data_IF_669646673952
#
_entry.id   IF_669646673952
#
_cell.length_a   1.000
_cell.length_b   1.000
_cell.length_c   1.000
_cell.angle_alpha   90.00
_cell.angle_beta   90.00
_cell.angle_gamma   90.00
#
_symmetry.space_group_name_H-M   'P 1'
#
loop_
_entity.id
_entity.type
_entity.pdbx_description
1 polymer ?
#
# COMPACT_ATOMS: atom_id res chain seq x y z
N UNK A 1 -10.10 1.43 10.01
CA UNK A 1 -10.10 1.18 11.42
C UNK A 1 -10.57 1.51 12.18
N UNK A 2 -10.21 1.43 13.89
CA UNK A 2 -11.46 2.30 15.35
C UNK A 2 -10.56 3.05 15.36
N UNK A 3 -9.01 2.77 14.53
CA UNK A 3 -7.95 3.96 15.81
C UNK A 3 -6.88 3.98 14.40
N UNK A 4 -6.63 5.45 14.38
CA UNK A 4 -4.94 5.12 13.56
C UNK A 4 -4.24 6.16 13.73
N UNK A 5 -3.15 5.88 14.06
CA UNK A 5 -2.20 6.90 14.92
C UNK A 5 -0.87 6.99 13.70
N UNK A 6 0.12 8.45 13.78
CA UNK A 6 1.18 8.10 13.37
C UNK A 6 2.73 7.74 14.23
N UNK A 7 3.75 7.46 13.79
CA UNK A 7 4.74 6.79 14.37
C UNK A 7 5.27 8.37 15.90
N UNK A 8 4.56 9.49 15.52
CA UNK A 8 4.76 10.19 16.89
C UNK A 8 3.58 10.27 18.07
N UNK A 9 2.52 9.18 17.23
CA UNK A 9 1.12 8.78 18.49
C UNK A 9 0.44 9.98 18.10
N UNK A 10 0.13 10.66 17.41
CA UNK A 10 -0.35 11.72 16.58
C UNK A 10 -1.83 10.87 16.25
N UNK A 11 -3.24 11.14 16.53
CA UNK A 11 -4.36 10.34 16.08
C UNK A 11 -4.54 11.30 14.46
N UNK A 12 -4.47 9.96 13.28
CA UNK A 12 -4.47 10.04 12.19
C UNK A 12 -6.23 9.41 11.90
N UNK A 13 -6.78 9.17 12.68
CA UNK A 13 -8.43 8.44 12.53
C UNK A 13 -9.30 8.43 11.27
N UNK A 14 -9.52 10.15 11.54
CA UNK A 14 -10.67 10.29 10.90
C UNK A 14 -9.88 10.87 9.23
N UNK A 15 -8.32 10.82 9.42
CA UNK A 15 -8.08 10.91 7.91
C UNK A 15 -7.55 9.92 6.95
N UNK A 16 -8.06 8.43 7.64
CA UNK A 16 -8.28 7.25 7.18
C UNK A 16 -9.22 6.77 6.78
N UNK A 17 -10.33 7.02 7.18
CA UNK A 17 -11.55 6.70 7.29
C UNK A 17 -12.68 6.68 6.47
N UNK A 18 -12.46 7.74 5.29
CA UNK A 18 -13.34 7.89 4.03
C UNK A 18 -12.28 8.60 3.16
N UNK A 19 -12.52 8.16 1.77
CA UNK A 19 -12.12 9.22 0.89
C UNK A 19 -12.40 10.77 0.46
N UNK A 20 -11.63 11.41 1.36
CA UNK A 20 -11.98 12.88 0.90
C UNK A 20 -10.49 13.63 1.25
N UNK A 21 -9.53 13.44 0.64
CA UNK A 21 -8.43 13.99 0.78
C UNK A 21 -7.46 14.31 1.55
N UNK A 22 -7.86 14.05 3.05
CA UNK A 22 -7.34 14.35 4.61
C UNK A 22 -6.33 13.34 4.76
N UNK A 23 -5.21 13.11 4.01
CA UNK A 23 -3.98 12.43 3.88
C UNK A 23 -3.29 11.96 5.21
N UNK A 24 -2.92 11.14 5.48
CA UNK A 24 -2.31 10.23 6.56
C UNK A 24 -0.87 9.40 6.41
N UNK A 25 0.39 9.59 6.80
CA UNK A 25 0.41 10.38 8.18
C UNK A 25 0.76 11.58 7.40
N UNK A 26 1.07 12.58 8.19
CA UNK A 26 1.56 14.15 7.90
C UNK A 26 2.60 13.77 7.60
N UNK A 27 3.27 14.02 5.97
CA UNK A 27 4.39 14.13 5.66
C UNK A 27 5.48 14.93 6.24
N UNK A 28 7.00 14.23 6.44
CA UNK A 28 8.23 15.13 6.30
C UNK A 28 8.73 14.91 5.42
N UNK A 29 8.90 15.66 4.39
CA UNK A 29 9.47 14.86 3.33
C UNK A 29 11.23 15.43 3.47
N UNK A 30 12.08 15.07 3.18
CA UNK A 30 13.78 15.31 2.89
C UNK A 30 14.01 16.48 2.15
N UNK A 31 14.02 17.47 2.59
CA UNK A 31 14.72 18.42 1.96
C UNK A 31 15.39 18.50 0.69
N UNK A 32 16.35 17.39 0.60
CA UNK A 32 17.12 17.16 -0.33
C UNK A 32 16.58 16.62 -1.71
N UNK A 33 15.98 15.47 -1.00
CA UNK A 33 15.51 14.34 -2.13
C UNK A 33 13.57 14.76 -2.32
N UNK A 34 13.14 14.98 -3.16
CA UNK A 34 12.33 13.99 -3.51
C UNK A 34 11.69 13.05 -3.79
N UNK A 35 10.58 12.82 -3.13
CA UNK A 35 10.05 11.56 -3.14
C UNK A 35 10.38 10.72 -1.83
N UNK A 36 11.48 11.38 -0.94
CA UNK A 36 12.01 10.40 0.49
C UNK A 36 11.71 11.37 1.55
N UNK A 37 11.60 10.59 2.46
CA UNK A 37 11.02 11.34 3.98
C UNK A 37 12.44 11.48 4.35
N UNK A 38 12.66 12.23 5.27
CA UNK A 38 13.86 12.23 6.34
C UNK A 38 14.36 11.38 7.25
N UNK A 39 13.18 10.76 7.81
CA UNK A 39 13.00 9.41 8.57
C UNK A 39 11.89 8.09 8.03
N UNK A 40 12.04 7.24 7.87
CA UNK A 40 10.71 6.14 8.19
C UNK A 40 9.47 6.66 8.75
N UNK A 41 8.59 6.79 8.24
CA UNK A 41 6.92 7.01 9.01
C UNK A 41 6.35 6.14 8.90
N UNK A 42 5.11 6.14 9.61
CA UNK A 42 4.38 4.61 10.08
C UNK A 42 3.13 5.20 10.11
N UNK A 43 2.06 4.70 9.89
CA UNK A 43 0.70 4.71 10.59
C UNK A 43 0.40 3.32 11.41
N UNK A 44 -0.02 3.25 12.34
CA UNK A 44 -1.02 2.31 12.89
C UNK A 44 -2.38 2.33 13.13
N UNK A 45 -2.79 1.12 12.91
CA UNK A 45 -3.98 1.00 12.77
C UNK A 45 -4.27 -0.09 13.68
N UNK A 46 -5.62 0.15 14.80
CA UNK A 46 -5.62 -0.67 15.22
C UNK A 46 -7.46 -0.81 14.89
N UNK A 47 -8.26 -2.10 14.99
CA UNK A 47 -9.06 -2.76 13.89
C UNK A 47 -10.25 -3.26 15.33
N UNK A 48 -11.39 -3.29 15.14
CA UNK A 48 -12.08 -4.09 15.76
C UNK A 48 -11.96 -5.44 16.30
N UNK A 49 -12.76 -6.29 17.05
CA UNK A 49 -13.06 -7.56 17.33
C UNK A 49 -13.57 -8.64 16.54
N UNK A 50 -14.10 -7.69 15.56
CA UNK A 50 -15.09 -8.16 14.84
C UNK A 50 -14.23 -8.52 13.42
N UNK A 51 -12.92 -8.11 13.79
CA UNK A 51 -12.15 -8.61 12.56
C UNK A 51 -11.67 -10.21 12.49
N UNK A 52 -12.16 -10.77 13.33
CA UNK A 52 -12.25 -12.07 13.92
C UNK A 52 -13.03 -12.72 13.14
N UNK A 53 -13.97 -12.11 13.28
CA UNK A 53 -15.43 -12.65 12.12
C UNK A 53 -14.86 -13.22 10.79
N UNK A 54 -14.08 -11.82 10.02
CA UNK A 54 -13.74 -11.44 9.15
C UNK A 54 -12.70 -12.70 8.53
N UNK A 55 -12.15 -13.16 9.37
CA UNK A 55 -11.10 -13.75 9.07
C UNK A 55 -11.49 -15.10 9.00
N UNK A 56 -12.21 -15.82 10.00
CA UNK A 56 -12.73 -17.02 10.16
C UNK A 56 -13.89 -17.27 9.76
N UNK A 57 -14.30 -16.59 8.47
CA UNK A 57 -15.90 -16.42 8.31
C UNK A 57 -15.68 -17.58 6.97
N UNK A 58 -16.99 -18.40 7.15
CA UNK A 58 -17.07 -19.24 5.60
C UNK A 58 -17.59 -18.73 4.98
N UNK A 59 -18.17 -17.59 4.66
CA UNK A 59 -18.36 -16.77 3.79
C UNK A 59 -17.43 -16.49 2.37
N UNK A 60 -17.78 -16.23 1.78
CA UNK A 60 -17.10 -16.84 0.23
C UNK A 60 -16.06 -15.31 -0.12
N UNK A 61 -15.04 -15.43 -0.32
CA UNK A 61 -13.93 -14.55 -0.48
C UNK A 61 -13.05 -14.91 0.24
N UNK A 62 -11.86 -13.59 0.56
CA UNK A 62 -10.57 -13.39 1.71
C UNK A 62 -10.70 -12.13 2.14
N UNK A 63 -10.15 -12.23 3.59
CA UNK A 63 -9.81 -11.15 4.04
C UNK A 63 -8.67 -10.45 3.05
N UNK A 64 -9.08 -8.69 3.13
CA UNK A 64 -8.22 -8.15 2.26
C UNK A 64 -8.21 -6.77 2.66
N UNK A 65 -7.14 -6.05 2.85
CA UNK A 65 -6.95 -4.41 3.26
C UNK A 65 -6.69 -3.79 2.15
N UNK A 66 -7.45 -2.84 2.15
CA UNK A 66 -7.99 -2.10 0.94
C UNK A 66 -7.15 -0.54 1.44
N UNK A 67 -6.27 0.16 0.68
CA UNK A 67 -5.69 1.33 0.87
C UNK A 67 -5.32 2.75 -0.40
N UNK A 68 -5.86 3.32 -0.09
CA UNK A 68 -6.15 4.49 -1.12
C UNK A 68 -5.13 5.03 -0.83
N UNK A 69 -4.35 5.58 -1.56
CA UNK A 69 -3.34 6.94 -1.43
C UNK A 69 -2.31 7.01 -2.41
N UNK A 70 -1.32 8.00 -2.48
CA UNK A 70 -0.30 8.38 -3.46
C UNK A 70 0.86 8.67 -2.84
N UNK A 71 1.87 8.59 -3.83
CA UNK A 71 3.12 9.27 -3.89
C UNK A 71 3.76 10.07 -4.07
N UNK A 72 4.62 10.75 -3.66
CA UNK A 72 5.54 11.93 -4.30
C UNK A 72 6.65 11.36 -5.13
N UNK A 73 6.87 11.43 -6.44
CA UNK A 73 7.91 10.49 -7.56
C UNK A 73 9.15 11.60 -7.28
N UNK A 74 9.99 11.47 -6.73
CA UNK A 74 11.49 11.24 -7.16
C UNK A 74 12.24 11.46 -8.46
N UNK A 75 12.39 12.34 -9.13
CA UNK A 75 12.46 12.16 -10.51
C UNK A 75 14.26 11.21 -10.41
N UNK A 76 14.51 10.61 -11.53
CA UNK A 76 15.81 9.77 -11.73
C UNK A 76 16.98 10.61 -11.39
N UNK A 77 16.88 11.60 -11.58
CA UNK A 77 18.07 12.98 -10.93
C UNK A 77 17.97 12.79 -9.91
N UNK A 78 17.08 13.26 -9.14
CA UNK A 78 16.78 13.04 -7.36
C UNK A 78 17.20 11.41 -6.75
N UNK A 79 16.26 10.90 -7.77
CA UNK A 79 17.06 8.82 -7.00
C UNK A 79 18.01 8.75 -7.01
N UNK A 80 19.07 8.97 -8.57
CA UNK A 80 20.72 8.87 -8.53
C UNK A 80 21.28 9.89 -7.57
N UNK A 81 20.87 10.70 -6.99
CA UNK A 81 21.82 11.71 -5.78
C UNK A 81 21.29 11.16 -4.41
N UNK A 82 20.24 10.68 -4.35
CA UNK A 82 19.92 10.15 -2.90
C UNK A 82 20.34 8.88 -2.83
N UNK A 83 20.59 7.89 -3.94
CA UNK A 83 21.27 6.89 -3.45
C UNK A 83 22.62 6.89 -3.16
N UNK A 84 23.26 7.74 -3.85
CA UNK A 84 25.19 8.19 -4.05
C UNK A 84 25.17 8.97 -2.49
N UNK A 85 24.13 9.32 -2.04
CA UNK A 85 24.03 10.14 -0.54
C UNK A 85 23.82 8.93 0.60
N UNK A 86 23.86 7.72 -0.18
CA UNK A 86 23.53 6.60 1.05
C UNK A 86 21.72 5.89 0.90
N UNK A 87 21.29 6.38 1.03
CA UNK A 87 19.93 6.39 0.76
C UNK A 87 18.71 5.27 -0.07
N UNK A 88 18.43 3.98 0.91
CA UNK A 88 17.90 3.01 0.41
C UNK A 88 16.72 2.88 0.37
N UNK A 89 15.81 2.90 -0.35
CA UNK A 89 14.29 3.01 -0.61
C UNK A 89 13.82 1.99 -0.12
N UNK A 90 12.90 2.24 0.89
CA UNK A 90 11.93 0.94 1.61
C UNK A 90 10.41 1.25 0.94
N UNK A 91 9.84 0.31 0.20
CA UNK A 91 8.60 0.33 -0.15
C UNK A 91 7.89 -0.21 1.25
N UNK A 92 6.68 -0.16 1.25
CA UNK A 92 5.55 -0.15 2.35
C UNK A 92 5.51 -1.33 2.72
N UNK A 93 6.24 -1.45 4.36
CA UNK A 93 5.97 -3.23 4.51
C UNK A 93 4.92 -3.29 5.36
N UNK A 94 4.72 -4.33 5.74
CA UNK A 94 2.95 -4.60 6.20
C UNK A 94 3.58 -5.40 7.33
N UNK A 95 3.21 -5.31 8.74
CA UNK A 95 3.53 -5.61 9.89
C UNK A 95 2.30 -5.80 10.91
N UNK A 96 2.26 -6.76 11.59
CA UNK A 96 1.44 -7.10 12.97
C UNK A 96 1.97 -6.90 13.99
N UNK A 97 1.29 -7.03 15.25
CA UNK A 97 1.21 -6.42 16.53
C UNK A 97 1.31 -7.85 17.25
N UNK A 98 2.07 -8.81 17.39
CA UNK A 98 1.53 -10.09 18.57
C UNK A 98 2.81 -10.27 19.78
N UNK A 99 2.19 -10.77 21.20
CA UNK A 99 2.96 -10.27 22.08
C UNK A 99 3.93 -9.11 21.98
N UNK A 100 3.13 -8.13 22.01
CA UNK A 100 3.59 -6.26 22.14
C UNK A 100 5.16 -6.33 21.10
N UNK A 101 5.16 -7.15 20.21
CA UNK A 101 5.95 -6.61 19.11
C UNK A 101 5.55 -7.14 17.68
N UNK A 102 6.20 -5.72 17.11
CA UNK A 102 5.72 -6.06 15.71
C UNK A 102 6.67 -7.31 14.93
N UNK A 103 5.70 -8.17 14.38
CA UNK A 103 6.42 -9.17 13.39
C UNK A 103 5.69 -8.72 12.10
N UNK A 104 6.80 -8.64 11.15
CA UNK A 104 6.90 -8.23 9.33
C UNK A 104 5.59 -9.73 9.14
N UNK A 105 4.69 -9.10 8.21
CA UNK A 105 3.81 -10.04 7.28
C UNK A 105 4.25 -9.39 6.06
N UNK A 106 4.74 -8.84 5.49
CA UNK A 106 5.28 -8.81 3.91
C UNK A 106 6.21 -7.40 4.18
N UNK A 107 6.81 -7.64 3.45
CA UNK A 107 8.13 -6.24 3.05
C UNK A 107 8.24 -6.23 1.48
N UNK A 108 7.86 -4.61 1.56
CA UNK A 108 8.20 -4.05 -0.14
C UNK A 108 6.97 -4.83 -1.37
N UNK A 109 5.64 -4.83 -0.49
CA UNK A 109 4.54 -4.93 -1.41
C UNK A 109 4.21 -4.25 -1.82
N UNK A 110 4.77 -2.66 -2.00
CA UNK A 110 4.66 -1.83 -3.04
C UNK A 110 4.08 -0.53 -3.15
N UNK A 111 3.80 -0.15 -4.18
CA UNK A 111 3.23 1.66 -3.62
C UNK A 111 2.28 2.06 -4.66
N UNK A 112 1.48 3.24 -4.08
CA UNK A 112 0.10 3.46 -5.21
C UNK A 112 0.90 4.72 -6.33
N UNK A 113 1.66 3.54 -7.43
CA UNK A 113 2.27 4.43 -8.07
C UNK A 113 1.28 4.58 -9.16
N UNK A 114 1.63 6.39 -9.63
CA UNK A 114 1.31 6.90 -10.61
C UNK A 114 0.08 8.01 -10.08
N UNK A 115 -1.21 8.07 -10.32
CA UNK A 115 -1.99 9.01 -10.13
C UNK A 115 -2.35 8.24 -8.23
N UNK A 116 -2.98 8.98 -7.66
CA UNK A 116 -3.70 8.65 -6.18
C UNK A 116 -4.84 6.90 -7.16
N UNK A 117 -4.51 5.91 -5.99
CA UNK A 117 -5.07 4.85 -6.21
C UNK A 117 -5.27 3.91 -5.36
N UNK A 118 -6.11 3.06 -5.17
CA UNK A 118 -6.46 1.35 -4.32
C UNK A 118 -4.96 0.55 -4.82
N UNK A 119 -5.02 0.01 -3.13
CA UNK A 119 -3.79 -0.88 -3.54
C UNK A 119 -4.53 -1.74 -2.34
N UNK A 120 -4.46 -3.49 -2.77
CA UNK A 120 -4.84 -4.21 -1.90
C UNK A 120 -3.65 -5.09 -1.48
N UNK A 121 -3.68 -5.94 -0.14
CA UNK A 121 -2.80 -6.54 0.28
C UNK A 121 -4.13 -7.60 0.89
N UNK A 122 -3.95 -9.10 0.53
CA UNK A 122 -4.24 -10.47 0.63
C UNK A 122 -3.94 -10.34 1.83
N UNK A 123 -4.70 -10.86 2.54
CA UNK A 123 -4.61 -11.06 4.29
C UNK A 123 -4.81 -12.70 4.63
N UNK A 124 -5.79 -13.38 3.86
CA UNK A 124 -5.83 -14.34 4.25
C UNK A 124 -4.96 -15.71 4.87
N UNK A 125 -4.01 -16.05 4.76
CA UNK A 125 -2.44 -16.34 5.51
C UNK A 125 -1.86 -15.68 6.36
N UNK A 126 -1.80 -14.27 6.52
CA UNK A 126 -1.14 -13.26 7.07
C UNK A 126 -1.57 -13.24 8.51
N UNK A 127 -3.33 -13.18 8.88
CA UNK A 127 -4.06 -12.70 10.31
C UNK A 127 -4.41 -14.14 10.59
N UNK A 128 -4.17 -13.80 11.98
CA UNK A 128 -4.30 -14.78 13.05
C UNK A 128 -6.00 -14.41 14.01
N UNK A 129 -6.73 -14.77 14.14
CA UNK A 129 -7.37 -14.49 15.49
C UNK A 129 -6.94 -14.09 16.71
N UNK A 130 -7.45 -12.45 16.75
CA UNK A 130 -6.68 -11.69 18.11
C UNK A 130 -6.08 -11.11 17.37
N UNK A 131 -5.19 -10.83 16.06
CA UNK A 131 -4.49 -9.92 15.77
C UNK A 131 -5.82 -8.60 15.13
N UNK A 132 -4.79 -7.47 16.31
CA UNK A 132 -5.80 -6.14 16.00
C UNK A 132 -5.24 -5.15 15.39
N UNK A 133 -3.68 -4.98 15.70
CA UNK A 133 -2.63 -3.55 15.14
C UNK A 133 -1.69 -4.37 14.06
N UNK A 134 -1.95 -3.55 13.35
CA UNK A 134 -1.58 -3.54 12.12
C UNK A 134 -0.62 -2.13 12.03
N UNK A 135 0.60 -2.14 10.95
CA UNK A 135 1.60 -1.43 10.91
C UNK A 135 1.99 -1.24 9.36
N UNK A 136 1.83 0.11 8.57
CA UNK A 136 2.33 0.06 7.71
C UNK A 136 3.82 1.32 7.60
N UNK A 137 4.88 0.80 7.47
CA UNK A 137 5.88 1.52 7.29
C UNK A 137 6.53 2.18 5.93
N UNK A 138 7.64 2.86 6.11
CA UNK A 138 8.12 3.17 4.64
C UNK A 138 8.85 4.73 5.06
N UNK A 139 10.21 4.61 3.76
CA UNK A 139 10.87 6.03 3.91
C UNK A 139 10.51 6.61 2.78
N UNK A 140 9.44 6.56 1.60
CA UNK A 140 9.20 7.37 0.95
C UNK A 140 8.03 8.30 1.12
N UNK A 141 7.92 8.95 0.67
CA UNK A 141 6.63 10.11 0.80
C UNK A 141 5.47 9.40 0.04
N UNK A 142 4.77 8.68 1.14
CA UNK A 142 4.00 8.26 0.78
C UNK A 142 2.63 7.99 1.51
N UNK A 143 1.18 8.73 1.64
CA UNK A 143 0.06 9.52 2.29
C UNK A 143 -1.06 8.28 1.46
N UNK A 144 -1.87 7.93 2.54
CA UNK A 144 -2.81 7.39 2.57
C UNK A 144 -4.13 8.20 3.09
N UNK A 145 -5.08 8.13 2.28
CA UNK A 145 -6.44 8.72 2.68
C UNK A 145 -7.68 8.01 3.44
N UNK A 146 -7.73 6.52 2.76
CA UNK A 146 -8.76 5.56 3.41
C UNK A 146 -8.34 4.25 3.22
N UNK A 147 -8.21 3.59 4.61
CA UNK A 147 -7.71 2.24 4.61
C UNK A 147 -8.98 1.50 5.31
N UNK A 148 -8.90 0.29 4.69
CA UNK A 148 -9.65 -0.54 5.43
C UNK A 148 -9.67 -2.16 5.07
N UNK A 149 -10.59 -3.04 5.94
CA UNK A 149 -10.34 -4.52 5.61
C UNK A 149 -11.74 -4.71 5.38
N UNK A 150 -11.83 -5.65 4.36
CA UNK A 150 -13.03 -6.03 3.61
C UNK A 150 -12.52 -7.92 3.23
N UNK A 151 -14.12 -8.45 3.63
CA UNK A 151 -13.90 -9.75 2.12
C UNK A 151 -14.16 -9.26 0.78
N UNK A 152 -12.89 -9.60 -0.24
CA UNK A 152 -13.16 -9.60 -1.66
C UNK A 152 -13.16 -10.94 -1.83
N UNK A 153 -14.01 -11.14 -3.19
CA UNK A 153 -13.84 -12.37 -3.80
C UNK A 153 -13.80 -12.18 -5.51
N UNK A 154 -13.46 -13.03 -5.77
CA UNK A 154 -12.99 -12.98 -7.41
C UNK A 154 -14.52 -12.84 -8.29
N UNK A 155 -14.98 -12.19 -9.20
CA UNK A 155 -15.85 -11.78 -9.78
C UNK A 155 -15.12 -12.46 -10.86
N UNK A 156 -16.28 -13.46 -11.76
CA UNK A 156 -16.38 -13.51 -12.92
C UNK A 156 -17.14 -12.20 -14.27
N UNK A 157 -16.11 -11.60 -14.54
CA UNK A 157 -16.51 -10.76 -15.13
C UNK A 157 -16.93 -10.79 -16.72
N UNK A 158 -17.03 -12.15 -17.25
CA UNK A 158 -17.57 -12.69 -18.42
C UNK A 158 -19.01 -12.93 -18.05
N UNK A 159 -19.81 -12.80 -17.00
CA UNK A 159 -21.35 -12.93 -16.27
C UNK A 159 -21.85 -11.21 -15.99
N UNK A 160 -21.05 -10.73 -15.48
CA UNK A 160 -21.34 -9.57 -14.38
C UNK A 160 -21.77 -8.14 -15.31
N UNK A 161 -23.44 -8.26 -15.12
CA UNK A 161 -24.19 -7.16 -15.71
C UNK A 161 -24.94 -6.74 -17.05
N UNK A 162 -25.75 -6.34 -17.65
CA UNK A 162 -26.39 -6.18 -18.66
C UNK A 162 -25.57 -6.33 -19.94
N UNK A 163 -24.29 -6.05 -19.91
CA UNK A 163 -23.47 -5.94 -21.16
C UNK A 163 -22.37 -7.13 -20.63
N UNK A 164 -22.15 -7.75 -21.95
CA UNK A 164 -21.55 -8.50 -22.25
C UNK A 164 -19.44 -8.48 -22.37
N UNK A 165 -19.76 -8.30 -21.27
CA UNK A 165 -17.60 -8.38 -20.93
C UNK A 165 -17.01 -9.30 -21.86
N UNK A 166 -16.31 -9.19 -22.79
CA UNK A 166 -15.48 -10.00 -23.27
C UNK A 166 -13.86 -10.04 -22.60
N UNK A 167 -13.61 -10.94 -21.47
CA UNK A 167 -12.38 -10.85 -20.77
C UNK A 167 -11.06 -11.87 -22.25
N UNK A 168 -10.03 -11.42 -22.67
CA UNK A 168 -8.99 -11.80 -23.33
C UNK A 168 -8.13 -12.47 -22.16
N UNK A 169 -7.69 -13.64 -22.06
CA UNK A 169 -5.56 -12.89 -21.54
C UNK A 169 -5.28 -13.06 -22.38
N UNK A 170 -4.48 -12.11 -22.38
CA UNK A 170 -3.31 -12.56 -23.48
C UNK A 170 -1.93 -12.78 -22.81
N UNK A 171 -1.04 -13.71 -23.46
CA UNK A 171 0.42 -13.76 -22.58
C UNK A 171 1.23 -13.89 -23.93
N UNK A 172 2.01 -13.13 -23.65
CA UNK A 172 3.88 -12.98 -24.59
C UNK A 172 4.36 -14.16 -24.82
N UNK A 173 4.51 -14.54 -26.25
CA UNK A 173 4.86 -15.76 -26.99
C UNK A 173 6.19 -15.35 -26.96
N UNK A 174 6.47 -13.84 -27.27
CA UNK A 174 7.99 -13.42 -27.40
C UNK A 174 7.85 -12.32 -27.21
N UNK A 175 9.40 -11.72 -26.20
CA UNK A 175 9.62 -10.23 -25.89
C UNK A 175 11.30 -10.64 -26.77
N UNK A 176 11.50 -9.53 -27.20
CA UNK A 176 12.91 -9.28 -27.75
C UNK A 176 13.12 -7.68 -27.45
N UNK A 177 14.45 -7.81 -26.73
CA UNK A 177 14.79 -6.59 -26.51
C UNK A 177 16.49 -6.68 -26.94
N UNK A 178 16.63 -5.60 -28.05
CA UNK A 178 18.21 -5.00 -28.64
C UNK A 178 18.32 -3.67 -27.89
N UNK A 179 19.36 -3.66 -27.94
CA UNK A 179 20.12 -1.76 -28.15
C UNK A 179 19.94 -1.56 -29.37
N UNK A 180 19.19 -0.02 -29.19
CA UNK A 180 19.01 0.71 -30.86
C UNK A 180 19.70 1.87 -30.42
N UNK A 181 20.98 2.52 -29.50
CA UNK A 181 21.57 2.89 -29.84
C UNK A 181 20.65 4.23 -28.39
N UNK A 182 21.63 5.30 -28.70
CA UNK A 182 20.51 6.78 -27.44
C UNK A 182 19.39 7.32 -28.39
N UNK A 183 18.64 7.92 -28.26
CA UNK A 183 17.41 9.00 -29.10
C UNK A 183 19.03 10.28 -29.32
N UNK A 184 18.46 10.51 -30.82
CA UNK A 184 19.46 11.94 -30.37
C UNK A 184 17.92 12.87 -30.35
N UNK A 185 17.82 14.12 -29.66
CA UNK A 185 17.17 14.83 -29.38
C UNK A 185 17.35 16.03 -30.63
N UNK A 186 16.09 16.05 -30.88
CA UNK A 186 15.59 16.47 -32.47
C UNK A 186 16.24 18.30 -32.04
#
# INVERSE_FOLDING_TARGET
>A
PLKAIDQDGADMTSRVQKLDAAYAPELKPDRRFMGVLEKPQAVELEFPASLDELIRSDAPGRPVLFLYGYIEYGYSTTNFSASQAGFVPMAPSFRVERDGKWETLREEWGFPAGYPRWMSVDLADLLRPGDRRLKIDTNLEIAWDEVFIARARDVDLRGAGDEKVTVRQLKADRAHLHYRGFPIDP
#
